data_IF_928621758335
#
_entry.id   IF_928621758335
#
_cell.length_a   1.000
_cell.length_b   1.000
_cell.length_c   1.000
_cell.angle_alpha   90.00
_cell.angle_beta   90.00
_cell.angle_gamma   90.00
#
_symmetry.space_group_name_H-M   'P 1'
#
loop_
_entity.id
_entity.type
_entity.pdbx_description
1 polymer ?
#
# COMPACT_ATOMS: atom_id res chain seq x y z
N UNK A 1 13.60 -18.46 -1.09
CA UNK A 1 13.59 -17.39 -0.93
C UNK A 1 12.56 -17.36 0.11
N UNK A 2 12.10 -17.58 1.18
CA UNK A 2 11.40 -17.90 1.91
C UNK A 2 11.53 -16.89 3.26
N UNK A 3 11.84 -15.92 3.07
CA UNK A 3 11.37 -15.30 4.30
C UNK A 3 10.56 -13.65 4.18
N UNK A 4 9.41 -14.52 4.59
CA UNK A 4 8.05 -13.70 5.03
C UNK A 4 8.67 -12.18 5.43
N UNK A 5 8.37 -10.86 4.84
CA UNK A 5 8.55 -9.75 5.06
C UNK A 5 8.68 -9.60 7.08
N UNK A 6 9.37 -9.79 7.81
CA UNK A 6 8.70 -8.89 8.62
C UNK A 6 8.88 -7.92 9.16
N UNK A 7 8.65 -6.64 8.33
CA UNK A 7 8.53 -5.32 8.41
C UNK A 7 7.58 -5.41 9.56
N UNK A 8 7.79 -5.92 10.66
CA UNK A 8 6.85 -5.45 11.81
C UNK A 8 7.31 -4.16 12.47
N UNK A 9 5.93 -3.42 12.82
CA UNK A 9 5.68 -2.75 14.02
C UNK A 9 6.26 -3.23 15.31
N UNK A 10 7.05 -3.02 16.17
CA UNK A 10 7.66 -3.59 17.36
C UNK A 10 6.97 -4.20 18.05
N UNK A 11 5.12 -4.11 17.86
CA UNK A 11 3.69 -4.19 18.57
C UNK A 11 3.26 -5.19 18.77
N UNK A 12 3.57 -6.53 18.21
CA UNK A 12 3.37 -7.73 17.78
C UNK A 12 2.18 -7.72 16.79
N UNK A 13 1.00 -9.27 17.30
CA UNK A 13 0.17 -9.32 15.88
C UNK A 13 -0.26 -8.59 15.19
N UNK A 14 -0.32 -8.40 13.70
CA UNK A 14 -1.46 -7.56 13.17
C UNK A 14 -2.38 -7.40 13.16
N UNK A 15 -3.31 -6.39 13.30
CA UNK A 15 -5.10 -6.45 13.21
C UNK A 15 -5.26 -6.47 11.71
N UNK A 16 -6.11 -6.80 11.06
CA UNK A 16 -6.16 -7.31 9.79
C UNK A 16 -7.83 -6.61 9.58
N UNK A 17 -8.31 -6.20 8.33
CA UNK A 17 -9.97 -5.97 8.04
C UNK A 17 -9.80 -5.92 6.28
N UNK A 18 -11.11 -6.39 6.10
CA UNK A 18 -11.14 -6.45 4.47
C UNK A 18 -11.96 -5.36 4.12
N UNK A 19 -11.41 -4.93 2.40
CA UNK A 19 -12.17 -3.83 1.73
C UNK A 19 -12.90 -4.52 0.69
N UNK A 20 -13.56 -4.02 0.37
CA UNK A 20 -14.10 -4.57 -1.56
C UNK A 20 -14.08 -3.06 -2.36
N UNK A 21 -13.05 -2.97 -3.27
CA UNK A 21 -12.63 -2.42 -4.23
C UNK A 21 -14.10 -1.63 -5.31
N UNK A 22 -14.06 -0.68 -5.67
CA UNK A 22 -15.02 -0.29 -6.54
C UNK A 22 -15.01 -1.36 -7.81
N UNK A 23 -14.15 -2.28 -7.90
CA UNK A 23 -14.22 -3.63 -8.81
C UNK A 23 -14.53 -4.68 -8.42
N UNK A 24 -15.15 -4.88 -7.28
CA UNK A 24 -15.63 -5.94 -6.50
C UNK A 24 -14.49 -6.34 -5.96
N UNK A 25 -12.91 -6.65 -6.23
CA UNK A 25 -11.98 -7.46 -6.04
C UNK A 25 -11.98 -6.69 -3.85
N UNK A 26 -11.30 -8.02 -3.45
CA UNK A 26 -11.37 -7.73 -1.86
C UNK A 26 -10.07 -7.79 -1.59
N UNK A 27 -9.44 -6.66 -0.72
CA UNK A 27 -8.49 -6.54 -0.20
C UNK A 27 -8.22 -6.48 1.07
N UNK A 28 -7.14 -7.01 1.55
CA UNK A 28 -7.01 -7.33 3.22
C UNK A 28 -6.15 -6.30 3.34
N UNK A 29 -6.71 -5.55 4.60
CA UNK A 29 -5.67 -3.87 4.88
C UNK A 29 -5.18 -4.64 6.00
N UNK A 30 -3.74 -4.72 6.76
CA UNK A 30 -3.30 -4.65 8.01
C UNK A 30 -2.62 -3.41 8.45
N UNK A 31 -2.32 -3.58 10.17
CA UNK A 31 -1.89 -2.16 10.57
C UNK A 31 -1.64 -2.69 11.90
N UNK A 32 -0.70 -2.12 12.76
CA UNK A 32 -0.49 -2.25 14.14
C UNK A 32 -1.47 -1.93 14.68
N UNK A 33 -2.17 -2.53 15.78
CA UNK A 33 -3.11 -1.91 16.50
C UNK A 33 -3.19 -1.36 17.79
N UNK A 34 -1.63 -1.35 18.04
CA UNK A 34 -1.09 -0.38 19.09
C UNK A 34 -1.16 1.36 18.90
N UNK A 35 -0.85 1.79 17.22
CA UNK A 35 -0.32 2.93 16.82
C UNK A 35 -1.34 3.07 15.74
N UNK A 36 -1.90 2.33 15.21
CA UNK A 36 -2.77 2.63 13.82
C UNK A 36 -1.73 2.72 12.70
N UNK A 37 -0.80 2.57 12.70
CA UNK A 37 0.09 2.62 11.61
C UNK A 37 -0.17 1.58 10.30
N UNK A 38 -0.39 2.03 9.62
CA UNK A 38 -1.01 1.18 8.06
C UNK A 38 0.56 0.44 7.64
N UNK A 39 0.42 -0.95 7.47
CA UNK A 39 1.90 -1.47 6.97
C UNK A 39 1.42 -2.31 5.49
N UNK A 40 0.90 -3.21 5.64
CA UNK A 40 0.70 -3.79 4.21
C UNK A 40 -0.75 -4.05 3.92
N UNK A 41 -0.94 -4.30 2.66
CA UNK A 41 -1.72 -5.01 2.22
C UNK A 41 -1.89 -6.37 1.03
N UNK A 42 -2.55 -7.48 1.18
CA UNK A 42 -2.62 -8.45 0.21
C UNK A 42 -3.87 -8.28 -1.12
N UNK A 43 -4.15 -8.81 -1.68
CA UNK A 43 -5.03 -9.17 -2.74
C UNK A 43 -5.53 -10.42 -2.98
N UNK A 44 -6.78 -10.45 -2.67
CA UNK A 44 -7.62 -12.27 -2.68
C UNK A 44 -7.43 -12.29 -4.50
N UNK A 45 -7.57 -11.85 -5.28
CA UNK A 45 -7.41 -11.29 -6.45
C UNK A 45 -6.00 -12.01 -7.13
N UNK A 46 -5.20 -11.48 -6.59
CA UNK A 46 -3.58 -11.35 -7.05
C UNK A 46 -2.80 -12.21 -5.76
N UNK A 47 -2.87 -13.26 -5.50
CA UNK A 47 -2.13 -13.73 -4.09
C UNK A 47 -0.31 -13.60 -4.37
N UNK A 48 0.04 -13.19 -5.43
CA UNK A 48 1.20 -13.69 -5.33
C UNK A 48 2.08 -11.95 -5.22
N UNK A 49 1.02 -10.87 -5.21
CA UNK A 49 1.39 -9.32 -5.32
C UNK A 49 1.15 -9.34 -3.56
N UNK A 50 2.03 -8.48 -3.23
CA UNK A 50 1.88 -7.73 -1.93
C UNK A 50 2.24 -6.34 -1.72
N UNK A 51 1.94 -5.35 -1.22
CA UNK A 51 2.09 -4.05 -0.87
C UNK A 51 2.48 -3.39 0.30
N UNK A 52 3.69 -2.57 0.48
CA UNK A 52 3.99 -2.28 1.85
C UNK A 52 3.81 -1.08 1.92
N UNK A 53 2.89 -0.62 2.85
CA UNK A 53 3.69 1.23 3.41
C UNK A 53 4.90 1.73 3.38
N UNK A 54 5.44 2.05 2.34
CA UNK A 54 7.00 2.24 2.87
C UNK A 54 7.29 3.19 4.00
N UNK A 55 6.62 4.29 4.50
CA UNK A 55 6.72 4.78 5.58
C UNK A 55 6.62 4.23 6.67
N UNK A 56 6.53 2.85 6.73
CA UNK A 56 6.28 1.73 8.09
C UNK A 56 7.83 1.07 7.73
N UNK A 57 8.58 0.84 7.08
CA UNK A 57 9.78 0.43 7.34
C UNK A 57 10.85 1.31 7.88
N UNK A 58 11.82 0.64 8.04
CA UNK A 58 13.06 1.53 9.09
C UNK A 58 13.72 2.72 8.68
N UNK A 59 13.95 2.08 7.05
CA UNK A 59 14.65 2.94 6.29
C UNK A 59 13.68 3.40 4.83
N UNK A 60 12.71 4.57 4.74
CA UNK A 60 11.93 4.74 3.98
C UNK A 60 12.14 5.17 3.11
N UNK A 61 13.46 5.54 3.20
CA UNK A 61 14.31 6.75 1.89
C UNK A 61 14.75 6.11 0.85
N UNK A 62 15.51 5.00 1.51
CA UNK A 62 15.63 3.88 -0.16
C UNK A 62 14.57 3.61 -1.09
N UNK A 63 13.76 4.30 -1.22
CA UNK A 63 12.62 4.33 -2.22
C UNK A 63 12.00 5.54 -2.70
N UNK A 64 12.05 5.70 -3.62
CA UNK A 64 11.72 6.44 -4.81
C UNK A 64 10.39 6.44 -5.50
N UNK A 65 9.43 6.99 -5.43
CA UNK A 65 7.69 7.02 -6.37
C UNK A 65 8.26 6.79 -7.20
N UNK A 66 8.04 5.98 -8.28
CA UNK A 66 8.21 5.76 -9.18
C UNK A 66 7.09 6.18 -10.86
N UNK A 67 5.59 6.18 -9.77
CA UNK A 67 3.96 6.33 -10.58
C UNK A 67 3.18 6.77 -9.36
N UNK A 68 2.41 7.43 -9.94
CA UNK A 68 1.06 7.81 -9.47
C UNK A 68 0.01 7.23 -10.20
N UNK A 69 -1.05 6.50 -8.89
CA UNK A 69 -1.64 5.96 -9.73
C UNK A 69 -3.19 6.50 -9.20
N UNK A 70 -4.39 6.47 -9.75
CA UNK A 70 -5.11 7.05 -9.76
C UNK A 70 -5.58 8.53 -9.40
N UNK A 71 -4.58 8.91 -10.51
CA UNK A 71 -4.83 10.28 -10.54
C UNK A 71 -5.64 11.44 -10.50
N UNK A 72 -7.00 11.04 -11.38
CA UNK A 72 -7.72 11.47 -11.46
C UNK A 72 -8.79 11.74 -10.38
N UNK A 73 -8.33 11.26 -9.03
CA UNK A 73 -8.92 11.34 -7.57
C UNK A 73 -7.99 12.76 -7.01
N UNK A 74 -6.80 12.88 -6.96
CA UNK A 74 -5.77 13.39 -6.48
C UNK A 74 -6.57 14.88 -5.92
N UNK A 75 -6.08 15.19 -4.44
CA UNK A 75 -6.41 16.35 -4.13
C UNK A 75 -5.54 17.52 -3.94
N UNK A 76 -6.17 18.61 -4.53
CA UNK A 76 -5.54 19.84 -5.24
C UNK A 76 -4.63 20.00 -3.77
N UNK A 77 -4.40 19.68 -2.91
CA UNK A 77 -3.50 20.15 -1.73
C UNK A 77 -2.26 19.30 -1.86
N UNK A 78 -2.60 18.25 -2.30
CA UNK A 78 -1.70 17.11 -2.52
C UNK A 78 -0.43 17.11 -3.31
N UNK A 79 0.72 17.43 -3.06
CA UNK A 79 1.82 18.00 -4.12
C UNK A 79 2.37 16.72 -4.60
N UNK A 80 2.43 16.62 -5.84
CA UNK A 80 3.11 15.74 -6.59
C UNK A 80 4.15 15.87 -7.36
N UNK A 81 4.98 15.60 -7.21
CA UNK A 81 5.98 15.85 -8.26
C UNK A 81 5.71 15.87 -10.04
N UNK A 82 6.14 17.19 -10.86
CA UNK A 82 5.24 16.86 -11.41
C UNK A 82 6.28 15.88 -12.96
N UNK A 83 7.54 15.33 -12.25
CA UNK A 83 8.02 14.53 -13.34
C UNK A 83 7.77 13.53 -13.03
N UNK A 84 6.98 12.65 -12.17
CA UNK A 84 6.33 11.54 -11.87
C UNK A 84 5.64 10.87 -12.97
N UNK A 85 5.44 10.13 -13.56
CA UNK A 85 4.47 8.74 -14.34
C UNK A 85 3.43 9.22 -13.64
N UNK A 86 2.15 9.79 -14.40
CA UNK A 86 0.96 9.58 -13.93
C UNK A 86 0.12 8.83 -14.77
N UNK A 87 -0.95 7.74 -13.99
CA UNK A 87 -1.83 6.90 -14.20
C UNK A 87 -3.12 7.31 -14.06
N UNK A 88 -4.53 7.63 -14.82
CA UNK A 88 -5.79 7.98 -13.90
C UNK A 88 -6.39 7.00 -13.25
N UNK A 89 -6.17 5.95 -14.16
CA UNK A 89 -6.95 4.41 -13.57
C UNK A 89 -5.75 3.45 -13.45
N UNK A 90 -6.20 2.55 -12.71
CA UNK A 90 -5.39 1.70 -13.26
C UNK A 90 -6.16 0.81 -14.19
N UNK A 91 -5.34 0.78 -15.30
CA UNK A 91 -5.38 0.06 -16.18
C UNK A 91 -5.13 -2.00 -16.25
N UNK A 92 -6.41 -2.48 -16.32
CA UNK A 92 -6.19 -4.01 -16.56
C UNK A 92 -6.69 -4.98 -15.09
N UNK A 93 -7.23 -4.21 -14.29
CA UNK A 93 -8.06 -4.78 -13.17
C UNK A 93 -8.84 -4.36 -12.93
#
# INVERSE_FOLDING_TARGET
MNQAYTGGCACGAMAVWDIVAASGNVKTRAFCPVCGTPVYMTFAAMPDVFTVHAASLDDPDRFQPQLVTYAVRGLAWDFLDPALATAERMSGM
#
